data_IF_361905030024
#
_entry.id   IF_361905030024
#
_cell.length_a   1.000
_cell.length_b   1.000
_cell.length_c   1.000
_cell.angle_alpha   90.00
_cell.angle_beta   90.00
_cell.angle_gamma   90.00
#
_symmetry.space_group_name_H-M   'P 1'
#
loop_
_entity.id
_entity.type
_entity.pdbx_description
1 polymer ?
#
# COMPACT_ATOMS: atom_id res chain seq x y z
N UNK A 1 7.93 0.77 -18.35
CA UNK A 1 7.43 2.10 -17.74
C UNK A 1 7.37 3.47 -18.63
N UNK A 2 6.57 4.21 -18.94
CA UNK A 2 6.59 5.78 -19.53
C UNK A 2 7.01 6.72 -18.61
N UNK A 3 7.66 7.05 -18.46
CA UNK A 3 8.19 8.12 -17.79
C UNK A 3 7.30 9.89 -18.50
N UNK A 4 7.23 9.63 -19.42
CA UNK A 4 6.68 11.02 -20.86
C UNK A 4 5.21 10.69 -21.00
N UNK A 5 4.17 11.69 -21.30
CA UNK A 5 3.04 11.77 -21.24
C UNK A 5 2.01 11.91 -20.15
N UNK A 6 0.81 12.28 -20.28
CA UNK A 6 -0.27 13.03 -19.99
C UNK A 6 -0.39 11.95 -18.36
N UNK A 7 -0.21 12.27 -17.63
CA UNK A 7 -0.29 11.50 -15.88
C UNK A 7 0.97 10.88 -15.74
N UNK A 8 2.13 11.62 -15.47
CA UNK A 8 3.50 10.36 -15.59
C UNK A 8 4.44 12.10 -15.49
N UNK A 9 5.77 12.28 -14.23
CA UNK A 9 6.62 12.65 -13.62
C UNK A 9 5.62 13.14 -12.20
N UNK A 10 6.36 14.40 -11.86
CA UNK A 10 6.29 14.82 -10.45
C UNK A 10 4.77 16.00 -10.58
N UNK A 11 3.62 15.70 -9.39
CA UNK A 11 2.62 15.93 -9.65
C UNK A 11 1.81 16.33 -8.19
N UNK A 12 1.09 18.14 -8.23
CA UNK A 12 0.16 17.94 -7.04
C UNK A 12 -1.20 17.64 -7.23
N UNK A 13 -1.61 16.77 -6.54
CA UNK A 13 -3.34 16.56 -6.33
C UNK A 13 -3.52 16.47 -5.25
N UNK A 14 -4.91 17.00 -5.66
CA UNK A 14 -5.93 17.82 -3.89
C UNK A 14 -6.01 15.93 -3.21
N UNK A 15 -5.49 16.42 -1.55
CA UNK A 15 -5.72 15.36 -0.82
C UNK A 15 -6.54 14.68 -0.59
N UNK A 16 -6.73 13.36 -1.14
CA UNK A 16 -8.15 12.79 -0.71
C UNK A 16 -8.11 12.18 0.63
N UNK A 17 -7.74 12.85 1.92
CA UNK A 17 -7.64 12.41 3.42
C UNK A 17 -8.14 13.47 4.30
N UNK A 18 -7.04 14.59 3.95
CA UNK A 18 -7.51 15.49 4.84
C UNK A 18 -8.58 16.59 3.97
N UNK A 19 -8.30 16.73 2.26
CA UNK A 19 -8.56 17.74 1.50
C UNK A 19 -8.10 19.11 1.11
N UNK A 20 -7.10 19.46 2.26
CA UNK A 20 -6.11 20.35 2.30
C UNK A 20 -5.95 21.10 1.14
N UNK A 21 -6.05 22.30 0.55
CA UNK A 21 -5.53 23.14 -0.18
C UNK A 21 -3.42 22.87 -0.61
N UNK A 22 -3.10 22.23 0.58
CA UNK A 22 -1.44 22.46 0.25
C UNK A 22 -1.34 20.74 -0.51
N UNK A 23 -2.49 19.95 -0.71
CA UNK A 23 -2.40 18.71 -1.98
C UNK A 23 -1.48 17.24 -1.54
N UNK A 24 -1.55 16.75 -2.23
CA UNK A 24 -0.61 15.82 -2.19
C UNK A 24 0.31 15.32 -3.33
N UNK A 25 1.30 15.33 -3.11
CA UNK A 25 2.38 15.44 -4.08
C UNK A 25 3.18 13.57 -4.33
N UNK A 26 3.25 14.08 -5.32
CA UNK A 26 3.65 12.07 -6.25
C UNK A 26 4.64 12.04 -7.30
N UNK A 27 5.53 11.40 -7.71
CA UNK A 27 5.98 11.52 -8.86
C UNK A 27 5.47 9.95 -9.53
N UNK A 28 4.91 10.15 -10.47
CA UNK A 28 3.69 9.28 -11.27
C UNK A 28 4.69 8.57 -12.69
N UNK A 29 4.50 7.26 -12.51
CA UNK A 29 4.76 6.51 -14.25
C UNK A 29 3.98 5.51 -14.51
N UNK A 30 3.31 5.29 -15.62
CA UNK A 30 2.58 4.13 -16.48
C UNK A 30 3.76 3.24 -16.59
N UNK A 31 2.97 2.08 -16.90
CA UNK A 31 3.07 0.48 -17.02
C UNK A 31 2.48 -0.77 -18.02
N UNK A 32 2.52 -0.77 -18.71
CA UNK A 32 1.88 -1.52 -19.65
C UNK A 32 2.26 -3.31 -19.07
N UNK A 33 3.23 -3.54 -18.78
CA UNK A 33 3.67 -4.66 -17.80
C UNK A 33 4.40 -4.53 -17.03
N UNK A 34 3.79 -5.23 -15.50
CA UNK A 34 5.13 -5.77 -14.50
C UNK A 34 5.30 -6.90 -13.85
N UNK A 35 6.28 -7.37 -13.63
CA UNK A 35 6.48 -8.80 -13.52
C UNK A 35 6.40 -8.89 -11.47
N UNK A 36 5.79 -9.42 -11.15
CA UNK A 36 5.39 -9.66 -9.45
C UNK A 36 6.95 -9.39 -8.66
N UNK A 37 7.85 -10.06 -9.33
CA UNK A 37 9.42 -9.07 -8.65
C UNK A 37 9.78 -8.23 -8.27
N UNK A 38 9.58 -7.52 -9.81
CA UNK A 38 9.61 -5.96 -9.66
C UNK A 38 8.61 -5.48 -9.54
N UNK A 39 7.56 -5.23 -9.05
CA UNK A 39 6.78 -4.68 -8.19
C UNK A 39 7.04 -4.58 -6.56
N UNK A 40 7.54 -6.37 -6.54
CA UNK A 40 7.88 -6.31 -4.92
C UNK A 40 9.08 -5.51 -4.87
N UNK A 41 9.86 -5.21 -5.33
CA UNK A 41 11.08 -4.45 -5.27
C UNK A 41 10.60 -2.46 -5.23
N UNK A 42 9.59 -2.52 -5.95
CA UNK A 42 8.94 -0.75 -5.75
C UNK A 42 7.87 -0.84 -5.30
N UNK A 43 7.63 -1.51 -4.30
CA UNK A 43 6.61 -1.35 -3.19
C UNK A 43 7.56 -1.24 -1.91
N UNK A 44 9.12 -1.91 -2.21
CA UNK A 44 9.91 -1.61 -0.57
C UNK A 44 10.52 -0.50 -0.94
N UNK A 45 10.40 0.56 -2.01
CA UNK A 45 10.91 1.62 -2.03
C UNK A 45 9.92 2.39 -1.96
N UNK A 46 8.90 2.14 -1.17
CA UNK A 46 7.56 3.31 -1.38
C UNK A 46 6.51 3.50 -2.25
N UNK A 47 7.01 2.76 -3.45
CA UNK A 47 5.91 2.73 -4.44
C UNK A 47 4.65 1.98 -4.04
N UNK A 48 3.82 2.68 -5.03
CA UNK A 48 2.02 1.79 -5.34
C UNK A 48 1.19 2.11 -6.49
N UNK A 49 0.09 1.13 -6.76
CA UNK A 49 -0.32 1.29 -7.53
C UNK A 49 -1.70 1.72 -7.76
N UNK A 50 -2.16 1.89 -9.13
CA UNK A 50 -3.72 1.94 -9.07
C UNK A 50 -3.82 1.51 -10.39
N UNK A 51 -4.55 0.05 -11.03
CA UNK A 51 -4.31 0.20 -12.26
C UNK A 51 -2.93 -0.25 -12.64
N UNK A 52 -3.03 0.67 -14.03
CA UNK A 52 -1.34 0.25 -14.55
C UNK A 52 -0.69 1.82 -14.20
N UNK A 53 -0.96 2.43 -13.43
CA UNK A 53 -0.73 3.81 -12.59
C UNK A 53 0.46 3.85 -11.50
N UNK A 54 1.70 3.97 -11.63
CA UNK A 54 2.53 3.64 -10.58
C UNK A 54 2.57 4.93 -9.85
N UNK A 55 2.73 4.85 -8.82
CA UNK A 55 2.96 6.38 -8.34
C UNK A 55 4.13 5.95 -6.89
N UNK A 56 4.86 7.18 -5.93
CA UNK A 56 5.84 7.31 -4.99
C UNK A 56 5.49 8.85 -4.53
N UNK A 57 4.80 8.41 -3.73
CA UNK A 57 4.87 10.06 -2.50
C UNK A 57 5.66 10.51 -2.15
N UNK A 58 5.76 11.89 -2.18
CA UNK A 58 6.78 12.84 -1.51
C UNK A 58 5.93 13.29 0.08
N UNK A 59 6.58 12.35 0.90
CA UNK A 59 6.04 12.53 2.03
C UNK A 59 6.64 13.84 2.47
N UNK A 60 7.46 14.32 2.49
CA UNK A 60 7.51 15.64 2.81
C UNK A 60 7.07 17.11 2.52
N UNK A 61 7.07 16.78 1.53
CA UNK A 61 5.75 17.63 0.64
C UNK A 61 4.38 17.69 0.59
N UNK A 62 3.98 16.54 0.88
CA UNK A 62 2.15 15.92 0.95
C UNK A 62 1.96 16.34 2.37
N UNK A 63 0.68 16.90 2.93
CA UNK A 63 0.22 17.29 4.00
C UNK A 63 -0.16 16.14 4.62
N UNK A 64 -0.87 15.20 4.35
CA UNK A 64 -0.88 13.49 4.91
C UNK A 64 0.17 12.80 4.19
N UNK A 65 1.94 12.36 5.23
CA UNK A 65 2.60 11.66 4.56
C UNK A 65 2.43 10.25 4.87
N UNK A 66 2.61 9.49 3.57
CA UNK A 66 1.80 8.12 3.50
C UNK A 66 2.96 7.09 3.31
N UNK A 67 3.21 6.76 4.72
CA UNK A 67 4.16 5.54 5.21
C UNK A 67 3.60 4.17 4.57
N UNK A 68 4.53 3.51 4.08
CA UNK A 68 4.46 2.04 3.83
C UNK A 68 4.71 0.87 5.35
N UNK A 69 3.69 0.78 5.39
CA UNK A 69 3.36 -0.77 6.32
C UNK A 69 3.72 -1.75 5.97
N UNK A 70 4.47 -2.93 6.73
CA UNK A 70 4.12 -4.85 7.11
C UNK A 70 4.86 -4.71 7.73
N UNK A 71 3.73 -6.55 7.57
CA UNK A 71 3.97 -7.14 9.04
C UNK A 71 4.20 -8.67 8.26
N UNK A 72 5.35 -9.54 9.49
CA UNK A 72 5.35 -10.71 9.13
C UNK A 72 4.59 -11.45 9.62
N UNK A 73 3.81 -12.39 8.65
CA UNK A 73 2.48 -13.13 8.80
C UNK A 73 2.69 -13.92 10.01
N UNK A 74 3.89 -14.50 10.22
CA UNK A 74 4.30 -15.82 11.29
C UNK A 74 4.28 -15.21 12.89
N UNK A 75 4.75 -13.87 12.46
CA UNK A 75 4.59 -13.08 13.75
C UNK A 75 3.32 -12.18 14.46
N UNK A 76 2.37 -11.99 13.45
CA UNK A 76 1.37 -11.81 13.78
C UNK A 76 0.75 -12.08 14.96
N UNK A 77 0.49 -11.13 16.07
CA UNK A 77 -0.78 -10.98 17.30
C UNK A 77 -2.08 -10.28 17.09
N UNK A 78 -2.75 -10.76 17.07
CA UNK A 78 -4.08 -10.61 17.02
C UNK A 78 -4.51 -9.80 18.59
N UNK A 79 -4.73 -8.10 18.33
CA UNK A 79 -5.25 -7.68 19.82
C UNK A 79 -6.57 -8.11 20.42
N UNK A 80 -6.88 -7.48 21.23
CA UNK A 80 -8.13 -7.71 22.23
C UNK A 80 -9.45 -7.72 20.94
N UNK A 81 -9.22 -6.20 20.76
CA UNK A 81 -10.50 -5.72 19.89
C UNK A 81 -10.63 -6.34 18.62
N UNK A 82 -9.24 -6.84 17.74
CA UNK A 82 -9.06 -7.89 16.54
C UNK A 82 -9.56 -9.22 17.25
N UNK A 83 -9.29 -9.81 18.10
CA UNK A 83 -10.23 -10.89 18.34
C UNK A 83 -11.36 -11.26 18.73
N UNK A 84 -12.63 -9.92 19.61
CA UNK A 84 -13.04 -9.72 19.89
C UNK A 84 -14.62 -9.25 18.56
N UNK A 85 -14.09 -8.71 17.48
CA UNK A 85 -14.57 -8.24 16.46
C UNK A 85 -14.47 -9.79 15.28
N UNK A 86 -13.62 -10.77 15.70
CA UNK A 86 -13.50 -11.91 14.72
C UNK A 86 -14.54 -12.94 15.11
N UNK A 87 -14.67 -12.79 16.73
CA UNK A 87 -15.49 -13.87 17.15
C UNK A 87 -17.19 -13.30 17.45
N UNK A 88 -17.45 -12.33 17.33
CA UNK A 88 -18.80 -11.88 17.09
C UNK A 88 -19.22 -11.94 15.87
N UNK A 89 -17.94 -11.99 14.85
CA UNK A 89 -18.63 -12.44 13.23
C UNK A 89 -18.95 -14.20 13.06
N UNK A 90 -18.04 -14.69 13.94
CA UNK A 90 -17.93 -15.83 13.95
C UNK A 90 -19.60 -16.19 14.67
N UNK A 91 -19.76 -15.74 15.75
CA UNK A 91 -21.11 -16.18 16.61
C UNK A 91 -22.06 -15.70 15.33
N UNK A 92 -22.44 -14.48 14.55
CA UNK A 92 -23.65 -14.11 13.43
C UNK A 92 -23.41 -15.58 13.17
N UNK A 93 -22.34 -15.58 12.06
CA UNK A 93 -22.84 -16.75 11.08
C UNK A 93 -23.08 -18.02 12.06
N UNK A 94 -22.48 -18.77 12.60
CA UNK A 94 -22.96 -20.00 13.13
C UNK A 94 -24.48 -19.85 14.05
N UNK A 95 -24.66 -18.88 14.60
CA UNK A 95 -26.12 -18.69 14.82
C UNK A 95 -26.06 -19.49 16.57
N UNK A 96 -27.12 -19.60 17.57
CA UNK A 96 -26.90 -20.24 18.61
C UNK A 96 -26.97 -21.90 18.91
N UNK A 97 -28.10 -21.84 17.48
CA UNK A 97 -28.26 -23.04 17.27
C UNK A 97 -27.45 -24.38 16.35
N UNK A 98 -26.51 -23.77 15.89
CA UNK A 98 -25.43 -24.36 15.48
C UNK A 98 -24.73 -24.74 16.45
N UNK A 99 -24.22 -23.51 17.01
CA UNK A 99 -23.48 -23.55 18.49
C UNK A 99 -23.86 -24.44 19.18
N UNK A 100 -24.72 -24.79 19.41
CA UNK A 100 -25.81 -25.65 20.59
C UNK A 100 -25.44 -27.30 20.24
N UNK A 101 -26.00 -27.41 18.74
CA UNK A 101 -25.83 -28.66 18.57
C UNK A 101 -25.19 -29.14 17.90
N UNK A 102 -24.31 -28.16 17.28
CA UNK A 102 -22.42 -28.86 17.03
C UNK A 102 -22.11 -29.20 18.26
N UNK A 103 -21.78 -28.60 19.22
CA UNK A 103 -21.39 -28.86 20.09
C UNK A 103 -21.51 -30.48 21.58
N UNK A 104 -22.90 -30.82 20.81
CA UNK A 104 -23.14 -31.85 21.19
C UNK A 104 -22.74 -33.42 20.36
N UNK A 105 -23.19 -33.00 18.95
CA UNK A 105 -22.84 -34.12 18.19
C UNK A 105 -21.15 -34.08 17.40
N UNK A 106 -20.48 -32.71 17.97
CA UNK A 106 -19.11 -33.12 17.73
C UNK A 106 -18.31 -32.65 18.60
N UNK A 107 -17.82 -33.38 20.14
CA UNK A 107 -17.70 -32.09 21.16
C UNK A 107 -16.03 -32.30 20.86
N UNK A 108 -15.95 -30.97 20.87
CA UNK A 108 -14.29 -30.89 21.14
C UNK A 108 -13.56 -31.55 22.05
N UNK A 109 -12.52 -31.97 21.68
CA UNK A 109 -11.65 -32.65 22.64
C UNK A 109 -11.13 -31.99 23.64
N UNK A 110 -10.76 -32.33 25.11
CA UNK A 110 -10.00 -31.46 26.02
C UNK A 110 -9.15 -30.71 25.95
N UNK A 111 -8.08 -31.38 25.41
CA UNK A 111 -6.88 -30.85 24.43
C UNK A 111 -7.03 -29.85 23.68
N UNK A 112 -7.84 -30.02 22.76
CA UNK A 112 -8.27 -28.83 22.04
C UNK A 112 -8.94 -27.54 22.59
N UNK A 113 -9.78 -27.76 23.29
CA UNK A 113 -10.66 -26.58 24.42
C UNK A 113 -9.64 -26.12 25.20
N UNK A 114 -8.80 -26.61 25.68
CA UNK A 114 -8.00 -26.10 26.38
C UNK A 114 -6.27 -25.23 25.69
N UNK A 115 -6.00 -25.50 24.49
CA UNK A 115 -5.23 -25.02 23.42
C UNK A 115 -6.06 -23.46 22.99
N UNK A 116 -7.14 -23.81 22.21
CA UNK A 116 -8.55 -22.69 21.91
C UNK A 116 -8.29 -21.42 22.90
N UNK A 117 -8.45 -22.44 24.61
CA UNK A 117 -8.40 -20.96 25.69
C UNK A 117 -7.09 -20.09 26.09
N UNK A 118 -6.25 -21.29 25.36
CA UNK A 118 -4.40 -20.26 26.13
C UNK A 118 -4.26 -19.44 24.95
N UNK A 119 -4.48 -19.90 23.53
CA UNK A 119 -3.61 -19.18 22.46
C UNK A 119 -4.67 -19.19 21.12
N UNK A 120 -4.56 -17.72 20.84
CA UNK A 120 -5.20 -17.50 19.44
C UNK A 120 -4.79 -17.94 18.05
N UNK A 121 -5.34 -19.00 17.73
CA UNK A 121 -3.95 -19.43 16.16
C UNK A 121 -5.35 -18.39 15.29
N UNK A 122 -4.85 -17.87 14.55
CA UNK A 122 -5.35 -16.92 13.25
C UNK A 122 -5.73 -17.77 12.36
N UNK A 123 -5.43 -18.73 11.84
CA UNK A 123 -5.54 -19.72 10.67
C UNK A 123 -6.69 -20.13 11.27
N UNK A 124 -6.65 -21.20 12.06
CA UNK A 124 -7.82 -21.49 12.97
C UNK A 124 -9.11 -20.77 13.23
N UNK A 125 -8.83 -19.43 13.20
CA UNK A 125 -10.06 -18.62 14.43
C UNK A 125 -10.72 -17.84 12.53
N UNK A 126 -10.32 -17.75 11.64
CA UNK A 126 -10.63 -17.02 10.72
C UNK A 126 -11.81 -18.10 9.90
N UNK A 127 -11.60 -19.60 9.88
CA UNK A 127 -11.95 -20.50 9.63
C UNK A 127 -12.75 -21.14 10.14
N UNK A 128 -13.33 -20.67 11.12
CA UNK A 128 -14.51 -21.48 12.58
C UNK A 128 -15.57 -21.05 11.59
N UNK A 129 -15.81 -19.86 11.23
CA UNK A 129 -17.20 -19.43 10.17
C UNK A 129 -17.13 -19.57 9.12
N UNK A 130 -16.07 -20.31 8.20
CA UNK A 130 -16.16 -20.30 6.53
C UNK A 130 -17.01 -21.91 6.41
N UNK A 131 -17.66 -22.37 5.91
CA UNK A 131 -19.05 -23.11 5.52
C UNK A 131 -18.08 -24.48 4.95
N UNK A 132 -16.80 -23.93 4.26
CA UNK A 132 -15.61 -25.35 3.97
C UNK A 132 -15.35 -26.14 5.23
N UNK A 133 -15.03 -25.26 6.29
CA UNK A 133 -14.55 -25.61 7.67
C UNK A 133 -15.71 -26.01 8.41
N UNK A 134 -17.19 -25.97 8.63
CA UNK A 134 -18.11 -26.56 9.23
C UNK A 134 -18.08 -27.63 9.21
N UNK A 135 -19.08 -28.58 10.27
CA UNK A 135 -19.30 -29.54 10.42
C UNK A 135 -21.61 -29.42 9.82
N UNK A 136 -21.49 -30.34 8.74
CA UNK A 136 -23.06 -30.35 8.67
C UNK A 136 -23.10 -31.90 8.97
N UNK A 137 -24.37 -32.49 9.12
CA UNK A 137 -25.42 -31.30 10.37
C UNK A 137 -24.90 -31.11 11.38
N UNK A 138 -25.69 -30.15 12.05
CA UNK A 138 -26.61 -29.09 11.64
C UNK A 138 -25.77 -28.09 10.78
N UNK A 139 -26.85 -27.72 10.07
CA UNK A 139 -26.71 -26.12 9.45
C UNK A 139 -26.37 -24.66 10.57
N UNK A 140 -25.49 -23.74 9.62
CA UNK A 140 -25.01 -22.67 10.36
C UNK A 140 -26.16 -21.52 10.15
N UNK A 141 -26.29 -20.72 10.78
CA UNK A 141 -27.28 -19.45 10.62
C UNK A 141 -26.89 -19.11 9.44
N UNK A 142 -25.83 -18.72 9.11
CA UNK A 142 -25.58 -17.97 7.53
C UNK A 142 -24.08 -18.57 7.24
N UNK A 143 -23.66 -19.46 5.26
CA UNK A 143 -23.33 -19.61 5.28
C UNK A 143 -21.78 -18.83 4.30
N UNK A 144 -20.74 -18.59 5.02
CA UNK A 144 -19.98 -17.20 4.58
C UNK A 144 -18.88 -18.58 3.73
N UNK A 145 -18.58 -18.28 2.58
CA UNK A 145 -17.67 -18.42 1.28
C UNK A 145 -16.77 -17.60 0.87
N UNK A 146 -15.09 -17.75 1.31
CA UNK A 146 -14.35 -16.94 0.76
C UNK A 146 -13.41 -17.54 -0.13
N UNK A 147 -13.54 -17.08 -1.31
CA UNK A 147 -12.61 -17.63 -2.55
C UNK A 147 -11.70 -16.62 -2.88
N UNK A 148 -10.46 -16.82 -3.66
CA UNK A 148 -9.70 -16.10 -4.51
C UNK A 148 -10.09 -16.62 -6.14
N UNK A 149 -10.30 -15.05 -6.55
CA UNK A 149 -10.78 -15.36 -7.75
C UNK A 149 -9.98 -13.93 -8.84
N UNK A 150 -9.99 -14.01 -10.21
CA UNK A 150 -9.16 -13.23 -10.88
C UNK A 150 -9.96 -11.79 -10.42
N UNK A 151 -8.65 -10.35 -10.80
CA UNK A 151 -9.22 -9.58 -10.29
C UNK A 151 -10.17 -8.71 -11.83
N UNK A 152 -10.80 -9.86 -12.74
CA UNK A 152 -11.59 -8.98 -13.94
C UNK A 152 -12.64 -8.75 -13.36
N UNK A 153 -13.33 -8.03 -14.19
CA UNK A 153 -14.64 -7.42 -14.18
C UNK A 153 -15.75 -7.90 -13.86
N UNK A 154 -17.14 -8.13 -12.88
CA UNK A 154 -18.26 -8.69 -13.25
C UNK A 154 -19.17 -7.55 -13.14
N UNK A 155 -20.38 -7.86 -13.39
CA UNK A 155 -21.08 -6.52 -12.83
C UNK A 155 -21.43 -7.09 -11.17
N UNK A 156 -21.69 -8.04 -10.61
CA UNK A 156 -21.57 -8.32 -9.35
C UNK A 156 -20.73 -7.44 -8.23
N UNK A 157 -19.19 -7.64 -9.12
CA UNK A 157 -17.88 -7.13 -8.38
C UNK A 157 -18.37 -5.27 -8.41
N UNK A 158 -19.03 -4.81 -9.51
CA UNK A 158 -19.54 -3.21 -9.87
C UNK A 158 -20.56 -3.05 -8.63
N UNK A 159 -21.61 -3.78 -8.83
CA UNK A 159 -22.74 -3.59 -7.26
C UNK A 159 -21.96 -3.20 -6.30
N UNK A 160 -21.26 -4.03 -6.03
CA UNK A 160 -20.44 -3.83 -4.18
C UNK A 160 -19.58 -2.42 -4.72
N UNK A 161 -18.89 -2.25 -5.48
CA UNK A 161 -18.44 -1.50 -5.73
C UNK A 161 -19.29 0.52 -5.41
N UNK A 162 -20.13 0.25 -6.50
CA UNK A 162 -20.90 1.42 -6.22
C UNK A 162 -21.83 1.77 -5.05
N UNK A 163 -21.96 0.66 -4.40
CA UNK A 163 -22.57 0.20 -3.23
C UNK A 163 -21.58 1.51 -1.75
N UNK A 164 -20.55 0.50 -2.03
CA UNK A 164 -19.20 0.99 -0.96
C UNK A 164 -18.71 2.55 -1.66
N UNK A 165 -18.64 2.77 -2.92
CA UNK A 165 -18.65 4.45 -3.16
C UNK A 165 -19.99 5.49 -2.99
N UNK A 166 -20.64 4.79 -2.56
CA UNK A 166 -21.79 5.73 -2.85
C UNK A 166 -22.10 6.23 -1.26
N UNK A 167 -22.20 5.26 -0.34
CA UNK A 167 -22.62 4.76 0.93
C UNK A 167 -21.64 5.20 1.91
N UNK A 168 -20.05 4.14 1.70
CA UNK A 168 -18.93 4.66 2.87
C UNK A 168 -17.99 6.11 2.35
N UNK A 169 -17.99 5.52 1.36
CA UNK A 169 -17.41 7.24 0.60
C UNK A 169 -17.86 8.35 0.28
N UNK A 170 -19.23 8.67 0.20
CA UNK A 170 -20.27 9.37 -0.04
C UNK A 170 -19.53 10.17 -1.16
N UNK A 171 -19.42 9.51 -2.21
CA UNK A 171 -19.03 9.74 -3.98
C UNK A 171 -20.37 10.26 -4.80
N UNK A 172 -20.17 11.12 -5.19
CA UNK A 172 -21.50 11.57 -6.00
C UNK A 172 -21.66 10.29 -7.23
N UNK A 173 -22.90 10.23 -7.54
CA UNK A 173 -23.00 9.15 -8.96
C UNK A 173 -22.07 9.67 -10.12
N UNK A 174 -22.29 10.98 -10.11
CA UNK A 174 -20.85 11.15 -11.57
C UNK A 174 -20.07 10.59 -11.41
N UNK A 175 -18.83 10.03 -10.31
CA UNK A 175 -17.54 10.00 -10.04
C UNK A 175 -17.93 8.25 -10.03
N UNK A 176 -18.77 7.69 -10.22
CA UNK A 176 -18.99 5.99 -9.74
C UNK A 176 -19.09 5.42 -11.12
N UNK A 177 -18.23 5.15 -12.22
CA UNK A 177 -18.62 4.39 -13.13
C UNK A 177 -17.87 3.19 -13.61
N UNK A 178 -18.35 2.46 -14.42
CA UNK A 178 -18.00 0.80 -14.86
C UNK A 178 -16.66 0.97 -15.47
N UNK A 179 -16.36 2.04 -15.93
CA UNK A 179 -14.48 2.26 -16.51
C UNK A 179 -13.87 2.77 -15.41
N UNK A 180 -13.95 3.49 -14.77
CA UNK A 180 -13.25 3.74 -13.69
C UNK A 180 -13.29 2.55 -12.46
N UNK A 181 -14.34 2.03 -12.33
CA UNK A 181 -13.85 0.83 -11.48
C UNK A 181 -12.93 -0.18 -12.38
N UNK A 182 -13.30 -0.30 -13.88
CA UNK A 182 -12.48 -1.08 -14.55
C UNK A 182 -10.62 -0.86 -14.11
N UNK A 183 -10.84 0.54 -14.78
CA UNK A 183 -9.04 1.28 -14.48
C UNK A 183 -8.69 0.94 -13.60
N UNK A 184 -9.31 1.04 -11.87
CA UNK A 184 -8.75 1.34 -10.77
C UNK A 184 -8.53 -0.17 -10.55
N UNK A 185 -9.03 -0.95 -10.53
CA UNK A 185 -8.89 -2.29 -9.82
C UNK A 185 -9.14 -3.74 -10.27
N UNK A 186 -9.73 -3.78 -12.04
CA UNK A 186 -9.36 -4.14 -12.83
C UNK A 186 -8.39 -5.06 -13.83
N UNK A 187 -7.77 -3.75 -14.39
CA UNK A 187 -7.04 -3.99 -15.15
C UNK A 187 -5.19 -3.69 -14.67
N UNK A 188 -5.32 -4.76 -13.29
CA UNK A 188 -3.80 -4.66 -13.27
C UNK A 188 -2.76 -5.44 -14.23
N UNK A 189 -1.40 -4.36 -14.34
CA UNK A 189 -0.49 -4.77 -15.01
C UNK A 189 0.72 -6.08 -14.66
N UNK A 190 -0.07 -6.80 -13.32
CA UNK A 190 0.75 -8.03 -13.22
C UNK A 190 -0.09 -9.05 -13.52
N UNK A 191 1.21 -10.41 -14.07
CA UNK A 191 0.07 -11.01 -14.76
C UNK A 191 0.20 -12.19 -13.37
N UNK A 192 -0.84 -13.13 -13.64
CA UNK A 192 -1.25 -14.19 -13.06
C UNK A 192 -0.33 -15.47 -13.36
N UNK A 193 0.14 -16.08 -11.93
CA UNK A 193 1.27 -17.04 -12.52
C UNK A 193 0.93 -18.08 -11.31
N UNK A 194 1.40 -18.97 -11.19
CA UNK A 194 1.59 -20.02 -10.33
C UNK A 194 3.35 -20.48 -9.81
N UNK A 195 3.95 -20.34 -8.66
CA UNK A 195 5.46 -21.01 -8.67
C UNK A 195 5.54 -21.58 -7.47
N UNK A 196 6.50 -22.04 -7.44
CA UNK A 196 7.32 -23.02 -6.06
C UNK A 196 8.13 -22.24 -5.64
N UNK A 197 8.31 -21.79 -4.61
CA UNK A 197 8.80 -21.00 -3.39
C UNK A 197 8.94 -22.15 -2.18
N UNK A 198 10.26 -22.25 -1.69
CA UNK A 198 10.61 -22.96 -0.96
C UNK A 198 9.80 -24.48 -0.29
N UNK A 199 9.15 -25.23 -1.81
CA UNK A 199 8.53 -26.53 -1.95
C UNK A 199 6.95 -25.37 -1.13
N UNK A 200 6.52 -24.57 -1.12
CA UNK A 200 5.05 -23.88 -1.16
C UNK A 200 4.73 -23.50 -2.76
N UNK A 201 3.86 -24.09 -3.61
CA UNK A 201 2.94 -23.32 -4.24
C UNK A 201 2.30 -22.67 -3.82
N UNK A 202 2.72 -21.00 -4.57
CA UNK A 202 2.19 -19.97 -4.42
C UNK A 202 1.62 -19.21 -5.46
N UNK A 203 0.64 -18.31 -5.54
CA UNK A 203 -0.25 -17.88 -6.54
C UNK A 203 0.39 -16.19 -6.39
N UNK A 204 0.69 -15.88 -7.59
CA UNK A 204 1.22 -14.67 -8.14
C UNK A 204 0.10 -13.85 -8.90
N UNK A 205 0.30 -12.22 -9.02
CA UNK A 205 0.25 -11.53 -9.49
C UNK A 205 -1.45 -11.19 -8.74
N UNK A 206 -2.34 -9.90 -9.41
CA UNK A 206 -3.63 -9.41 -8.93
C UNK A 206 -4.97 -10.59 -8.62
N UNK A 207 -5.33 -10.79 -7.54
CA UNK A 207 -6.87 -11.03 -7.37
C UNK A 207 -7.57 -10.62 -6.70
N UNK A 208 -9.10 -10.66 -6.64
CA UNK A 208 -10.10 -10.04 -5.98
C UNK A 208 -10.44 -11.40 -5.05
N UNK A 209 -10.21 -11.26 -3.04
CA UNK A 209 -10.73 -12.14 -2.37
C UNK A 209 -12.09 -11.90 -2.50
N UNK A 210 -13.15 -12.61 -2.70
CA UNK A 210 -14.61 -12.53 -2.45
C UNK A 210 -15.31 -13.32 -1.50
N UNK A 211 -15.86 -12.69 -0.51
CA UNK A 211 -16.41 -12.91 0.44
C UNK A 211 -17.98 -12.83 0.29
N UNK A 212 -18.79 -14.36 0.42
CA UNK A 212 -20.36 -14.57 0.37
C UNK A 212 -20.80 -14.60 1.52
N UNK A 213 -22.04 -14.20 1.59
CA UNK A 213 -22.64 -14.93 2.90
C UNK A 213 -24.10 -15.11 2.13
N UNK A 214 -24.24 -16.37 2.31
CA UNK A 214 -25.48 -16.75 1.96
C UNK A 214 -25.58 -16.48 0.03
N UNK A 215 -24.12 -16.78 -0.47
CA UNK A 215 -24.15 -16.65 -1.99
C UNK A 215 -23.92 -15.42 -2.44
N UNK A 216 -24.59 -14.18 -1.43
CA UNK A 216 -24.89 -12.75 -1.83
C UNK A 216 -22.86 -12.24 -1.76
N UNK A 217 -22.19 -11.95 -2.68
CA UNK A 217 -21.13 -10.81 -2.55
C UNK A 217 -21.30 -9.79 -1.35
N UNK A 218 -20.54 -9.95 -0.50
CA UNK A 218 -20.63 -8.89 0.62
C UNK A 218 -19.45 -7.79 1.02
N UNK A 219 -18.31 -8.77 0.64
CA UNK A 219 -17.19 -7.76 0.47
C UNK A 219 -15.68 -8.30 -0.55
N UNK A 220 -14.98 -7.10 -1.04
CA UNK A 220 -14.02 -7.89 -1.82
C UNK A 220 -12.41 -7.32 -1.36
N UNK A 221 -11.61 -7.94 -0.70
CA UNK A 221 -10.07 -7.42 -0.63
C UNK A 221 -9.52 -7.53 -2.33
N UNK A 222 -8.99 -6.10 -2.37
CA UNK A 222 -7.95 -6.67 -3.93
C UNK A 222 -7.12 -6.73 -3.43
N UNK A 223 -5.99 -7.59 -3.87
CA UNK A 223 -4.97 -7.88 -3.34
C UNK A 223 -3.68 -8.23 -4.44
N UNK A 224 -2.57 -7.97 -4.72
CA UNK A 224 -1.62 -8.10 -4.86
C UNK A 224 -0.87 -9.01 -4.24
N UNK A 225 -0.66 -10.38 -4.94
CA UNK A 225 0.70 -11.49 -4.32
C UNK A 225 1.48 -11.57 -4.91
N UNK A 226 2.87 -11.38 -4.19
CA UNK A 226 3.89 -11.44 -4.76
C UNK A 226 5.00 -12.26 -4.35
N UNK A 227 5.87 -12.65 -4.73
CA UNK A 227 7.57 -13.25 -4.35
C UNK A 227 7.24 -13.42 -2.93
N UNK A 228 7.34 -12.35 -1.51
CA UNK A 228 7.00 -12.80 -0.75
C UNK A 228 6.07 -12.09 0.41
N UNK A 229 5.06 -11.38 -0.28
CA UNK A 229 3.97 -10.83 0.10
C UNK A 229 2.43 -10.82 -0.42
N UNK A 230 1.77 -10.59 0.64
CA UNK A 230 0.18 -10.34 0.57
C UNK A 230 0.02 -8.48 0.61
N UNK A 231 -0.02 -7.79 -0.57
CA UNK A 231 -0.26 -6.66 -0.68
C UNK A 231 -1.86 -6.47 -0.81
N UNK A 232 -2.06 -5.52 0.57
CA UNK A 232 -3.32 -5.19 0.01
C UNK A 232 -3.63 -4.18 -0.43
N UNK A 233 -4.16 -3.63 -1.56
CA UNK A 233 -4.51 -2.48 -2.52
C UNK A 233 -5.15 -1.67 -2.06
N UNK A 234 -6.75 -2.38 -1.97
CA UNK A 234 -8.07 -1.61 -2.06
C UNK A 234 -8.98 -2.70 -1.29
N UNK A 235 -9.74 -2.57 -0.39
CA UNK A 235 -10.91 -2.91 0.18
C UNK A 235 -12.21 -2.68 0.28
N UNK A 236 -13.13 -3.44 -0.16
CA UNK A 236 -14.69 -2.68 -0.11
C UNK A 236 -15.53 -3.37 0.69
N UNK A 237 -16.48 -3.24 0.66
CA UNK A 237 -17.84 -3.96 1.26
C UNK A 237 -19.24 -3.09 1.32
N UNK A 238 -20.52 -4.41 1.34
CA UNK A 238 -21.49 -3.68 1.24
C UNK A 238 -22.20 -3.08 2.43
N UNK A 239 -23.32 -2.35 1.90
CA UNK A 239 -23.20 -1.51 3.92
C UNK A 239 -24.14 -2.43 4.99
N UNK A 240 -24.88 -3.50 3.78
CA UNK A 240 -25.53 -4.56 5.23
C UNK A 240 -24.13 -5.65 6.17
N UNK A 241 -22.73 -5.23 6.14
CA UNK A 241 -22.11 -5.95 6.69
C UNK A 241 -21.13 -4.93 7.82
N UNK A 242 -21.42 -3.39 7.65
CA UNK A 242 -20.83 -2.13 7.81
C UNK A 242 -20.74 -3.16 9.11
N UNK A 243 -21.66 -3.02 10.30
CA UNK A 243 -21.55 -3.11 11.68
C UNK A 243 -20.58 -4.40 12.10
N UNK A 244 -20.26 -5.56 11.13
CA UNK A 244 -19.69 -6.09 11.52
C UNK A 244 -18.02 -5.66 11.96
N UNK A 245 -17.27 -4.57 11.15
CA UNK A 245 -16.00 -4.19 11.35
C UNK A 245 -15.24 -4.85 10.35
N UNK A 246 -15.75 -5.21 8.65
CA UNK A 246 -14.99 -5.62 7.88
C UNK A 246 -14.20 -5.12 7.00
N UNK A 247 -13.52 -3.80 7.26
CA UNK A 247 -12.21 -3.53 7.15
C UNK A 247 -11.17 -4.07 7.94
N UNK A 248 -11.50 -4.84 9.17
CA UNK A 248 -10.63 -5.27 10.12
C UNK A 248 -10.45 -6.92 9.79
N UNK A 249 -11.40 -7.47 9.81
CA UNK A 249 -11.65 -9.04 9.03
C UNK A 249 -11.22 -9.32 8.33
N UNK A 250 -11.07 -8.71 7.21
CA UNK A 250 -10.43 -8.25 5.76
C UNK A 250 -8.98 -8.62 6.00
N UNK A 251 -8.58 -7.66 6.94
CA UNK A 251 -6.89 -7.36 7.32
C UNK A 251 -6.28 -8.86 7.66
N UNK A 252 -7.16 -9.15 9.05
CA UNK A 252 -7.22 -10.17 9.39
C UNK A 252 -7.31 -11.80 8.50
N UNK A 253 -8.18 -11.98 7.38
CA UNK A 253 -8.18 -13.11 6.73
C UNK A 253 -7.07 -12.98 5.58
N UNK A 254 -6.70 -11.87 5.14
CA UNK A 254 -5.55 -11.42 4.51
C UNK A 254 -3.63 -11.83 5.03
N UNK A 255 -3.79 -11.65 6.29
CA UNK A 255 -2.90 -12.17 7.31
C UNK A 255 -2.82 -13.67 7.26
N UNK A 256 -4.17 -14.21 7.71
CA UNK A 256 -4.28 -15.21 7.81
C UNK A 256 -3.62 -16.34 6.44
N UNK A 257 -4.11 -15.95 5.33
CA UNK A 257 -3.93 -16.23 3.98
C UNK A 257 -2.60 -16.12 3.61
N UNK A 258 -1.52 -14.89 4.30
CA UNK A 258 -0.42 -14.72 3.93
C UNK A 258 0.20 -15.95 5.16
N UNK A 259 0.01 -16.12 5.92
CA UNK A 259 0.59 -17.52 7.27
C UNK A 259 0.37 -19.04 6.36
N UNK A 260 -1.10 -18.86 5.69
CA UNK A 260 -1.30 -19.96 5.41
C UNK A 260 -0.37 -20.94 3.69
N UNK A 261 -0.20 -19.75 2.65
CA UNK A 261 0.40 -19.66 1.47
C UNK A 261 1.48 -19.64 1.77
N UNK A 262 2.12 -19.43 2.80
CA UNK A 262 3.78 -18.70 2.83
C UNK A 262 4.13 -18.10 2.62
N UNK A 263 3.84 -16.29 1.58
CA UNK A 263 3.94 -15.37 1.99
C UNK A 263 4.29 -14.70 3.68
N UNK A 264 5.44 -14.25 3.64
CA UNK A 264 6.28 -13.91 4.57
C UNK A 264 5.62 -12.68 5.17
N UNK A 265 5.39 -11.64 4.63
CA UNK A 265 4.48 -10.43 4.63
C UNK A 265 3.59 -10.27 4.23
N UNK A 266 2.35 -9.46 5.17
CA UNK A 266 1.38 -8.30 4.54
C UNK A 266 1.80 -7.35 4.40
N UNK A 267 1.29 -6.36 3.42
CA UNK A 267 1.65 -4.88 3.22
C UNK A 267 -0.01 -4.41 3.47
N UNK A 268 0.15 -3.70 4.30
CA UNK A 268 -1.47 -3.19 4.65
C UNK A 268 -1.70 -1.95 3.95
N UNK A 269 -0.71 -1.47 2.93
CA UNK A 269 -1.09 -0.25 2.24
C UNK A 269 -0.40 1.02 2.50
N UNK A 270 -0.91 2.54 2.37
CA UNK A 270 -0.53 3.28 3.25
C UNK A 270 -0.85 3.43 4.63
N UNK A 271 -0.29 4.23 5.46
CA UNK A 271 -0.33 4.79 6.99
C UNK A 271 0.01 6.03 7.02
N UNK A 272 -1.24 6.70 7.46
CA UNK A 272 -1.29 8.52 7.70
C UNK A 272 -1.37 8.11 9.36
N UNK A 273 -0.64 8.47 10.27
CA UNK A 273 -0.52 8.75 11.08
C UNK A 273 -1.90 9.72 12.08
N UNK A 274 -2.10 10.56 11.23
CA UNK A 274 -3.16 11.59 11.48
C UNK A 274 -4.38 11.52 10.73
N UNK A 275 -4.51 10.25 10.14
CA UNK A 275 -5.57 10.18 9.49
C UNK A 275 -6.32 9.18 10.28
N UNK A 276 -7.42 9.29 10.79
CA UNK A 276 -8.45 8.49 11.21
C UNK A 276 -9.21 7.04 10.77
N UNK A 277 -8.90 7.30 9.04
CA UNK A 277 -9.69 6.71 8.36
C UNK A 277 -8.16 5.74 8.16
N UNK A 278 -7.06 5.77 8.50
CA UNK A 278 -5.70 5.21 8.10
C UNK A 278 -4.70 4.83 9.32
N UNK A 279 -5.24 5.22 10.77
CA UNK A 279 -4.24 4.97 11.84
C UNK A 279 -4.54 3.58 11.95
N UNK A 280 -5.66 3.36 12.06
CA UNK A 280 -5.76 1.24 12.59
C UNK A 280 -4.97 0.77 11.84
N UNK A 281 -4.22 0.76 10.88
CA UNK A 281 -3.27 -0.07 10.22
C UNK A 281 -1.71 0.03 11.08
N UNK A 282 -1.41 0.64 12.18
CA UNK A 282 -0.50 0.50 12.93
C UNK A 282 -0.55 -0.63 14.43
N UNK A 283 -1.87 -0.81 14.16
CA UNK A 283 -3.23 -1.63 15.73
C UNK A 283 -2.65 -2.77 15.14
N UNK A 284 -2.37 -3.24 14.11
CA UNK A 284 -1.62 -4.95 13.70
C UNK A 284 0.01 -4.79 13.77
N UNK A 285 0.01 -5.89 14.95
CA UNK A 285 1.51 -6.26 15.52
C UNK A 285 2.05 -7.39 15.18
N UNK A 286 3.28 -7.36 15.11
CA UNK A 286 3.96 -6.56 14.99
C UNK A 286 4.12 -5.73 13.85
N UNK A 287 4.05 -4.24 13.14
CA UNK A 287 4.15 -3.64 12.19
C UNK A 287 5.25 -3.25 12.50
N UNK A 288 5.72 -3.14 10.91
CA UNK A 288 7.16 -2.50 10.32
C UNK A 288 6.97 -1.25 9.76
N UNK A 289 7.50 -0.18 9.69
CA UNK A 289 7.49 0.92 8.94
C UNK A 289 8.39 1.56 8.07
N UNK A 290 8.39 1.57 6.83
CA UNK A 290 9.36 2.09 5.81
C UNK A 290 9.80 3.40 6.08
N UNK A 291 11.47 3.59 6.63
CA UNK A 291 11.92 4.59 6.61
C UNK A 291 12.04 5.09 5.20
N UNK A 292 11.24 6.19 4.57
CA UNK A 292 10.98 7.17 3.81
C UNK A 292 12.14 7.19 3.01
N UNK A 293 13.89 7.88 3.80
CA UNK A 293 14.72 8.26 2.59
C UNK A 293 15.95 7.03 2.80
N UNK A 294 16.15 6.24 3.77
CA UNK A 294 17.07 4.78 3.62
C UNK A 294 16.34 3.45 3.13
N UNK A 295 15.03 3.27 3.02
CA UNK A 295 14.38 2.36 3.14
C UNK A 295 14.59 1.20 3.82
N UNK A 296 15.00 1.61 5.01
CA UNK A 296 15.38 0.30 6.24
C UNK A 296 13.82 0.16 6.72
N UNK A 297 13.27 -0.63 7.40
CA UNK A 297 12.37 -1.38 7.69
C UNK A 297 12.58 -1.36 9.06
N UNK A 298 11.80 -0.12 10.45
CA UNK A 298 12.10 -0.19 11.87
C UNK A 298 10.28 -0.59 12.25
N UNK A 299 10.95 -0.98 13.72
CA UNK A 299 9.75 -1.57 14.03
C UNK A 299 8.43 -0.41 14.72
N UNK A 300 7.24 -0.38 13.98
CA UNK A 300 6.17 0.86 14.96
C UNK A 300 5.81 0.56 15.73
N UNK A 301 6.78 0.98 17.04
CA UNK A 301 6.51 0.50 18.51
C UNK A 301 5.96 1.94 18.92
N UNK A 302 5.41 2.11 20.39
CA UNK A 302 5.16 3.22 20.84
C UNK A 302 6.16 4.51 20.85
N UNK A 303 7.40 4.55 20.79
CA UNK A 303 8.48 5.52 20.80
C UNK A 303 8.69 6.35 19.36
N UNK A 304 8.06 5.31 18.17
CA UNK A 304 8.42 5.51 17.00
C UNK A 304 7.02 6.49 17.01
N UNK A 305 5.74 5.96 17.47
CA UNK A 305 4.22 6.63 17.30
C UNK A 305 4.51 7.63 17.88
N UNK A 306 5.07 8.31 19.12
CA UNK A 306 5.57 9.45 19.82
C UNK A 306 6.22 10.39 19.18
N UNK A 307 6.71 10.46 18.20
CA UNK A 307 7.74 10.69 17.71
C UNK A 307 6.89 11.44 16.22
N UNK A 308 6.52 10.23 15.65
CA UNK A 308 5.23 10.73 14.62
C UNK A 308 3.98 11.62 15.03
N UNK A 309 3.56 11.62 16.21
CA UNK A 309 2.99 12.69 16.99
C UNK A 309 3.42 14.02 17.18
N UNK A 310 4.46 14.12 17.27
CA UNK A 310 5.61 15.43 17.12
C UNK A 310 5.68 16.12 16.00
N UNK A 311 5.73 15.30 14.85
CA UNK A 311 6.37 15.71 13.31
C UNK A 311 5.81 15.44 12.52
N UNK A 312 5.31 16.41 11.75
CA UNK A 312 4.45 15.90 10.35
C UNK A 312 5.33 14.56 9.97
N UNK A 313 6.60 14.89 9.39
CA UNK A 313 6.89 13.97 8.28
C UNK A 313 8.58 13.33 9.71
N UNK A 314 8.66 12.00 9.45
CA UNK A 314 9.56 11.64 10.15
C UNK A 314 10.44 10.44 9.15
N UNK A 315 12.11 11.07 9.52
CA UNK A 315 13.22 9.67 8.77
C UNK A 315 13.73 9.09 10.23
N UNK A 316 13.81 8.30 10.22
CA UNK A 316 14.81 7.78 11.41
C UNK A 316 16.14 7.57 11.40
N UNK A 317 16.78 7.26 10.00
CA UNK A 317 17.69 6.90 9.38
C UNK A 317 18.28 8.62 9.79
N UNK A 318 17.93 9.79 10.44
CA UNK A 318 18.11 11.40 10.27
C UNK A 318 17.93 11.09 11.56
N UNK A 319 17.50 10.72 12.45
CA UNK A 319 17.42 10.47 13.89
C UNK A 319 18.61 10.38 14.85
N UNK A 320 19.13 9.16 13.98
CA UNK A 320 20.22 8.10 14.46
C UNK A 320 21.77 8.43 14.34
N UNK A 321 21.82 9.30 12.97
CA UNK A 321 22.66 10.06 12.84
C UNK A 321 22.97 11.61 13.49
N UNK A 322 22.06 11.91 14.43
CA UNK A 322 22.16 13.37 14.74
C UNK A 322 22.55 13.02 16.88
N UNK A 323 22.24 11.46 16.80
CA UNK A 323 23.11 11.32 18.08
C UNK A 323 24.51 10.15 18.02
N UNK A 324 25.07 10.30 16.63
CA UNK A 324 26.47 10.08 16.98
C UNK A 324 27.21 11.66 17.26
N UNK A 325 28.34 11.29 18.25
CA UNK A 325 28.80 12.44 19.08
C UNK A 325 29.77 13.36 17.31
N UNK A 326 29.12 14.34 17.17
CA UNK A 326 29.32 15.44 15.94
C UNK A 326 30.62 15.93 16.66
N UNK A 327 32.08 15.87 15.60
CA UNK A 327 32.59 16.31 16.12
C UNK A 327 32.60 18.17 15.77
N UNK A 328 33.39 18.89 16.57
CA UNK A 328 32.52 20.08 17.12
C UNK A 328 33.45 20.77 15.96
N UNK A 329 32.70 21.49 14.96
CA UNK A 329 32.98 22.98 14.59
C UNK A 329 31.92 24.12 14.79
N UNK A 330 32.05 24.66 15.94
CA UNK A 330 31.36 26.05 16.42
C UNK A 330 31.56 26.98 15.10
N UNK A 331 30.38 27.12 14.54
CA UNK A 331 30.14 28.48 14.39
C UNK A 331 28.54 29.39 14.93
N UNK A 332 29.16 30.32 15.76
CA UNK A 332 28.10 30.50 16.60
C UNK A 332 27.29 31.75 15.74
N UNK A 333 26.02 31.63 16.04
CA UNK A 333 25.31 33.03 15.61
C UNK A 333 24.35 32.88 16.88
N UNK A 334 24.22 34.16 17.56
CA UNK A 334 23.78 34.99 18.68
C UNK A 334 22.40 34.64 18.85
N UNK A 335 21.62 33.78 19.49
CA UNK A 335 20.33 34.38 19.95
C UNK A 335 19.37 35.39 20.96
N UNK A 336 19.38 36.11 20.29
CA UNK A 336 18.04 36.81 21.28
C UNK A 336 16.60 36.66 21.63
N UNK A 337 16.18 35.81 22.07
CA UNK A 337 14.31 35.82 22.25
C UNK A 337 14.15 36.99 22.92
N UNK A 338 12.81 37.01 22.85
CA UNK A 338 12.01 37.86 24.06
C UNK A 338 10.21 37.63 22.99
N UNK A 339 9.37 37.32 24.54
CA UNK A 339 7.94 36.80 23.92
C UNK A 339 7.04 37.76 23.68
N UNK A 340 6.00 37.47 23.20
CA UNK A 340 4.56 38.14 23.43
C UNK A 340 3.85 37.38 22.63
N UNK A 341 2.61 37.28 23.06
CA UNK A 341 1.02 36.81 22.95
C UNK A 341 0.02 37.35 23.19
N UNK A 342 -1.16 37.71 22.64
CA UNK A 342 -1.69 37.15 21.39
C UNK A 342 -2.43 38.78 21.21
N UNK A 343 -2.91 38.59 19.70
CA UNK A 343 -3.96 39.03 19.47
C UNK A 343 -4.57 39.29 17.59
N UNK A 344 -5.37 38.59 16.62
CA UNK A 344 -6.66 38.54 16.31
C UNK A 344 -5.82 40.05 15.18
N UNK A 345 -5.43 39.60 14.29
CA UNK A 345 -6.25 40.22 12.48
C UNK A 345 -6.18 39.34 11.62
N UNK A 346 -7.41 39.37 10.72
CA UNK A 346 -7.44 38.80 9.58
C UNK A 346 -7.33 39.60 8.67
N UNK A 347 -6.21 38.51 8.02
CA UNK A 347 -5.70 39.22 6.49
C UNK A 347 -5.32 37.76 5.88
N UNK A 348 -6.22 37.42 5.06
CA UNK A 348 -6.24 36.29 3.59
C UNK A 348 -5.10 36.58 3.16
N UNK A 349 -3.60 36.09 3.17
CA UNK A 349 -2.71 36.38 2.38
C UNK A 349 -2.15 35.15 1.70
N UNK A 350 -2.63 34.99 0.48
CA UNK A 350 -2.28 33.81 0.09
C UNK A 350 -1.22 32.85 -0.06
N UNK A 351 -1.26 31.61 0.72
CA UNK A 351 0.21 31.05 1.09
C UNK A 351 -0.22 29.78 -0.27
N UNK A 352 -0.10 30.65 -1.76
CA UNK A 352 0.76 29.87 -2.63
C UNK A 352 0.38 27.95 -2.44
N UNK A 353 -0.30 28.03 -3.79
CA UNK A 353 -0.25 26.59 -4.42
C UNK A 353 1.13 26.83 -5.10
N UNK A 354 1.39 25.83 -4.75
CA UNK A 354 3.41 25.68 -5.04
C UNK A 354 2.96 24.44 -6.21
N UNK A 355 2.98 24.99 -7.35
CA UNK A 355 2.29 24.59 -8.54
C UNK A 355 3.84 23.79 -8.60
N UNK A 356 3.70 22.26 -9.21
CA UNK A 356 5.36 21.35 -9.39
C UNK A 356 5.64 22.74 -10.39
N UNK A 357 6.79 23.25 -10.02
CA UNK A 357 7.78 23.48 -10.90
C UNK A 357 8.23 22.86 -11.96
N UNK A 358 7.60 22.31 -13.52
CA UNK A 358 7.40 21.15 -13.79
C UNK A 358 9.42 20.97 -14.63
N UNK A 359 9.90 22.52 -14.45
CA UNK A 359 11.51 22.43 -15.36
C UNK A 359 12.29 21.63 -14.21
N UNK A 360 11.89 21.54 -12.76
CA UNK A 360 13.16 21.01 -12.19
C UNK A 360 13.45 19.51 -12.23
N UNK A 361 14.14 18.79 -12.21
CA UNK A 361 14.03 17.71 -12.01
C UNK A 361 14.29 16.99 -11.00
N UNK A 362 13.56 15.71 -10.39
CA UNK A 362 12.94 15.05 -9.72
C UNK A 362 14.14 15.01 -8.44
N UNK A 363 15.55 14.32 -9.07
CA UNK A 363 16.66 14.34 -8.25
C UNK A 363 17.12 15.71 -7.98
N UNK A 364 16.53 17.01 -8.05
CA UNK A 364 16.98 18.19 -7.54
C UNK A 364 15.69 18.59 -6.36
N UNK A 365 14.83 18.50 -6.21
CA UNK A 365 13.76 18.56 -5.51
C UNK A 365 13.91 18.04 -3.69
N UNK A 366 15.40 17.31 -3.63
CA UNK A 366 15.08 16.50 -2.56
C UNK A 366 14.06 15.62 -1.60
N UNK A 367 13.44 15.10 -2.63
CA UNK A 367 12.12 14.16 -2.69
C UNK A 367 12.47 12.70 -1.51
N UNK A 368 12.25 12.69 -1.08
CA UNK A 368 12.39 11.70 0.39
C UNK A 368 13.05 10.37 -0.34
N UNK A 369 13.85 9.90 -0.61
CA UNK A 369 14.57 8.23 -0.68
C UNK A 369 15.00 8.37 -2.54
N UNK A 370 14.96 9.38 -2.94
CA UNK A 370 14.80 9.83 -4.74
C UNK A 370 16.68 10.19 -4.79
N UNK A 371 17.18 9.61 -5.48
CA UNK A 371 18.91 9.57 -5.89
C UNK A 371 19.23 10.91 -6.28
N UNK A 372 20.52 11.30 -6.19
CA UNK A 372 20.61 12.48 -6.35
C UNK A 372 21.25 12.35 -7.76
N UNK A 373 22.09 13.52 -8.44
CA UNK A 373 22.82 13.70 -9.53
C UNK A 373 23.82 12.71 -10.02
N UNK A 374 24.49 12.27 -8.92
CA UNK A 374 25.54 12.46 -8.35
C UNK A 374 25.78 10.80 -8.17
N UNK A 375 24.32 10.58 -7.50
CA UNK A 375 24.60 8.74 -6.75
C UNK A 375 23.90 8.30 -8.61
N UNK A 376 22.66 9.00 -9.45
CA UNK A 376 22.57 8.56 -10.54
C UNK A 376 23.76 8.02 -11.33
N UNK A 377 25.19 9.59 -11.75
CA UNK A 377 25.61 9.00 -12.54
C UNK A 377 27.14 7.75 -12.04
N UNK A 378 27.12 7.75 -10.79
CA UNK A 378 27.99 6.78 -10.24
C UNK A 378 27.51 5.25 -10.19
N UNK A 379 26.00 5.23 -9.94
CA UNK A 379 25.27 3.95 -9.70
C UNK A 379 24.40 3.18 -10.23
N UNK A 380 24.21 3.80 -11.40
CA UNK A 380 23.14 3.46 -12.52
C UNK A 380 23.97 4.00 -14.26
N UNK A 381 24.00 3.27 -14.83
CA UNK A 381 24.52 2.84 -16.33
C UNK A 381 23.16 3.15 -16.79
N UNK A 382 22.96 5.42 -17.46
CA UNK A 382 22.16 5.18 -18.17
C UNK A 382 22.28 5.16 -19.32
N UNK A 383 23.16 4.74 -20.35
CA UNK A 383 23.39 4.41 -21.46
C UNK A 383 23.17 3.03 -21.55
N UNK A 384 22.80 1.97 -21.29
CA UNK A 384 22.25 1.00 -21.12
C UNK A 384 20.98 0.56 -20.21
N UNK A 385 20.20 0.93 -20.20
CA UNK A 385 18.99 1.40 -20.07
C UNK A 385 17.89 1.05 -21.39
N UNK A 386 17.21 -0.83 -21.21
CA UNK A 386 16.84 -0.95 -22.11
C UNK A 386 14.99 -0.14 -22.66
N UNK A 387 15.16 0.46 -23.62
CA UNK A 387 13.86 0.41 -24.45
C UNK A 387 13.34 -0.16 -25.03
N UNK A 388 11.59 0.28 -25.32
CA UNK A 388 10.79 -0.30 -26.41
C UNK A 388 10.22 0.60 -27.10
N UNK A 389 10.46 1.20 -28.16
CA UNK A 389 10.41 2.10 -29.12
C UNK A 389 9.64 1.68 -30.43
N UNK A 390 8.34 1.92 -30.54
CA UNK A 390 7.10 1.14 -31.18
C UNK A 390 7.20 -0.47 -31.62
N UNK A 391 7.90 -0.75 -30.13
CA UNK A 391 7.57 -2.26 -30.89
C UNK A 391 9.07 -2.75 -30.85
N UNK A 392 10.04 -1.79 -30.90
CA UNK A 392 11.45 -2.69 -31.66
C UNK A 392 12.08 -2.44 -29.79
N UNK A 393 13.28 -2.78 -29.73
CA UNK A 393 14.57 -3.15 -28.60
C UNK A 393 15.44 -2.25 -28.75
N UNK A 394 15.73 -1.64 -27.96
CA UNK A 394 17.16 -0.66 -27.95
C UNK A 394 18.12 -0.09 -26.86
N UNK A 395 19.03 0.30 -26.70
CA UNK A 395 19.33 0.65 -25.40
C UNK A 395 18.90 2.44 -25.75
N UNK A 396 19.73 3.08 -24.45
CA UNK A 396 19.63 4.78 -24.80
C UNK A 396 20.55 5.48 -25.65
N UNK A 397 21.82 4.58 -25.22
CA UNK A 397 22.15 5.15 -26.30
C UNK A 397 22.81 4.59 -27.77
N UNK A 398 21.32 3.98 -28.07
CA UNK A 398 21.38 4.07 -29.34
C UNK A 398 20.54 4.95 -29.83
N UNK A 399 20.32 5.99 -29.39
CA UNK A 399 18.85 6.97 -29.67
C UNK A 399 19.84 8.42 -30.32
N UNK A 400 19.13 8.64 -31.05
CA UNK A 400 20.12 9.87 -31.76
C UNK A 400 20.18 11.37 -31.11
N UNK A 401 21.24 11.85 -30.57
CA UNK A 401 21.21 13.17 -29.85
C UNK A 401 21.57 12.61 -28.56
N UNK A 402 21.82 11.08 -28.30
CA UNK A 402 21.74 10.85 -26.71
C UNK A 402 22.95 11.16 -26.32
N UNK A 403 23.89 10.96 -26.48
CA UNK A 403 24.84 11.72 -26.22
C UNK A 403 25.05 12.98 -25.82
N UNK A 404 24.46 14.09 -26.35
CA UNK A 404 24.33 15.38 -26.56
C UNK A 404 22.88 15.77 -25.23
N UNK A 405 22.56 15.06 -25.15
CA UNK A 405 20.90 15.22 -24.52
C UNK A 405 21.63 15.69 -22.89
N UNK A 406 20.62 16.92 -22.26
CA UNK A 406 21.39 17.32 -20.95
C UNK A 406 20.44 16.20 -20.05
N UNK A 407 21.32 15.59 -18.75
CA UNK A 407 20.76 15.21 -18.24
C UNK A 407 19.42 15.96 -17.22
N UNK A 408 20.18 17.39 -17.01
CA UNK A 408 18.80 18.57 -16.33
C UNK A 408 18.19 18.71 -16.56
N UNK A 409 17.49 18.84 -18.16
CA UNK A 409 16.17 19.06 -18.47
C UNK A 409 15.12 18.30 -18.79
N UNK A 410 14.19 18.54 -18.07
CA UNK A 410 12.99 17.80 -17.51
C UNK A 410 12.27 16.91 -18.87
N UNK A 411 12.58 17.75 -20.08
CA UNK A 411 12.02 17.99 -21.54
C UNK A 411 13.11 17.04 -22.36
N UNK A 412 14.22 16.43 -21.71
CA UNK A 412 14.89 15.14 -22.47
C UNK A 412 14.45 14.36 -22.50
N UNK A 413 15.06 13.58 -23.58
CA UNK A 413 14.70 11.92 -22.94
C UNK A 413 15.80 10.87 -21.94
N UNK A 414 16.90 11.98 -22.03
CA UNK A 414 17.70 11.79 -21.44
C UNK A 414 17.52 11.94 -19.72
N UNK A 415 16.95 13.18 -19.54
CA UNK A 415 16.08 13.60 -17.93
C UNK A 415 15.44 13.21 -18.20
N UNK A 416 14.00 12.46 -18.47
CA UNK A 416 12.93 11.84 -18.61
C UNK A 416 13.36 10.65 -17.84
N UNK A 417 14.75 9.56 -18.55
CA UNK A 417 14.73 8.50 -18.13
C UNK A 417 15.67 8.93 -16.84
N UNK A 418 16.62 9.39 -16.34
CA UNK A 418 17.28 9.72 -15.10
C UNK A 418 16.28 9.93 -14.22
N UNK A 419 15.40 10.84 -14.34
CA UNK A 419 14.41 10.60 -13.25
C UNK A 419 13.37 9.86 -12.93
N UNK A 420 13.31 9.12 -13.71
CA UNK A 420 12.69 7.43 -13.63
C UNK A 420 13.67 6.52 -12.86
N UNK A 421 15.01 6.67 -13.16
CA UNK A 421 15.85 5.66 -12.62
C UNK A 421 16.14 6.30 -11.34
N UNK A 422 15.93 7.83 -11.03
CA UNK A 422 16.59 8.21 -9.50
C UNK A 422 15.43 7.61 -8.72
N UNK A 423 13.73 7.95 -9.21
CA UNK A 423 12.49 7.53 -8.27
C UNK A 423 12.81 5.83 -8.23
N UNK A 424 13.12 5.04 -9.19
CA UNK A 424 12.84 3.69 -8.97
C UNK A 424 14.25 3.01 -8.16
N UNK A 425 15.11 3.69 -8.41
CA UNK A 425 16.42 3.39 -7.65
C UNK A 425 17.45 2.63 -8.28
N UNK A 426 18.82 1.82 -8.17
CA UNK A 426 19.55 1.41 -9.15
C UNK A 426 19.19 -0.10 -9.63
N UNK A 427 18.87 -0.65 -8.63
CA UNK A 427 18.62 -2.13 -9.10
C UNK A 427 17.40 -2.20 -10.00
N UNK A 428 16.30 -1.68 -9.67
CA UNK A 428 15.06 -1.49 -10.57
C UNK A 428 15.52 -0.87 -11.92
N UNK A 429 16.33 0.79 -12.13
CA UNK A 429 16.93 0.53 -12.64
C UNK A 429 17.43 0.05 -14.26
N UNK A 430 18.61 -1.26 -13.49
CA UNK A 430 18.90 -2.08 -14.75
C UNK A 430 18.04 -3.10 -14.77
N UNK A 431 17.21 -3.35 -14.49
CA UNK A 431 15.68 -4.01 -14.85
C UNK A 431 14.84 -3.53 -15.63
N UNK A 432 14.44 -2.48 -15.67
CA UNK A 432 13.82 -1.52 -16.32
C UNK A 432 13.22 -1.85 -17.68
N UNK A 433 12.44 -1.56 -18.19
CA UNK A 433 12.82 -1.13 -19.82
C UNK A 433 11.85 0.00 -19.78
N UNK A 434 12.13 1.08 -20.77
CA UNK A 434 11.84 2.43 -20.46
C UNK A 434 10.71 2.68 -21.73
N UNK A 435 9.66 2.67 -22.07
CA UNK A 435 8.99 2.98 -23.31
C UNK A 435 8.76 4.03 -23.89
N UNK A 436 8.80 4.26 -25.17
CA UNK A 436 8.97 5.26 -26.00
C UNK A 436 8.16 5.34 -27.17
N UNK A 437 6.86 5.66 -26.95
CA UNK A 437 5.91 5.08 -27.83
C UNK A 437 4.82 6.13 -28.61
#
# INVERSE_FOLDING_TARGET
MRPLGPGSGYDNNRCGYCHSRSGSFSYYAKTTSLTPDFYQSLLNRGWRRSGSLLYKPDLRASCCPQYTLRLDSNSFHASKDQRQTLNRFTKFLLGDAYIKDAAKLYPRSREHAKKRDTEFDLVERVHEGEKEYLKSPPEPAHALVVTLEPDTYTDEKYQLFENYQRLVHHEPPSRISKSGFKSFICSSPLPRSKVMINNHERSLGSYHQCYRIDGKLIAIGVLDLLPQCVSAVYFMYHESVHQHGFGKLGGLREIAMAKEEGYKWWYAGFYIHNCVKMKYKGDYTPQHILDPESYNWNILDADVKKKLDKTKYLSLSHEDASLLPSSETEQATTSSDSPTDPMVDEDDEDEDQSVPQPDIPLFSRGMPGVMTKEQILAEVDLDHIKLRVRGTDAEACDLVGWEESELESTYSIKGSIAELAAAVGPECAREMVVSLN
#
